data_IF_572741955388
#
_entry.id   IF_572741955388
#
_cell.length_a   1.000
_cell.length_b   1.000
_cell.length_c   1.000
_cell.angle_alpha   90.00
_cell.angle_beta   90.00
_cell.angle_gamma   90.00
#
_symmetry.space_group_name_H-M   'P 1'
#
loop_
_entity.id
_entity.type
_entity.pdbx_description
1 polymer ?
#
# COMPACT_ATOMS: atom_id res chain seq x y z
N UNK A 1 0.79 -37.81 26.82
CA UNK A 1 0.91 -36.17 26.99
C UNK A 1 2.56 -36.23 26.61
N UNK A 2 2.47 -35.45 24.97
CA UNK A 2 3.72 -35.58 24.64
C UNK A 2 3.93 -33.83 24.38
N UNK A 3 4.33 -32.89 25.41
CA UNK A 3 4.35 -31.55 25.20
C UNK A 3 5.59 -31.04 24.44
N UNK A 4 4.46 -30.90 22.84
CA UNK A 4 5.13 -30.75 21.61
C UNK A 4 6.22 -28.95 21.95
N UNK A 5 6.60 -28.68 22.98
CA UNK A 5 7.53 -27.17 22.83
C UNK A 5 7.88 -27.09 21.48
N UNK A 6 7.32 -25.98 20.86
CA UNK A 6 7.62 -25.80 19.50
C UNK A 6 9.07 -25.02 19.97
N UNK A 7 10.28 -25.37 19.31
CA UNK A 7 11.36 -25.17 19.46
C UNK A 7 11.59 -23.35 18.83
N UNK A 8 11.60 -22.27 19.24
CA UNK A 8 11.83 -21.25 18.97
C UNK A 8 12.93 -21.14 18.41
N UNK A 9 12.75 -20.99 16.87
CA UNK A 9 13.88 -20.64 16.12
C UNK A 9 14.10 -19.30 16.13
N UNK A 10 15.53 -18.68 16.54
CA UNK A 10 15.45 -17.13 16.98
C UNK A 10 15.61 -16.23 15.06
N UNK A 11 14.54 -15.47 15.44
CA UNK A 11 14.08 -15.27 13.73
C UNK A 11 15.22 -13.82 13.88
N UNK A 12 16.33 -13.82 12.89
CA UNK A 12 17.35 -12.74 11.96
C UNK A 12 16.59 -11.71 11.39
N UNK A 13 17.40 -10.71 11.64
CA UNK A 13 17.22 -9.85 10.63
C UNK A 13 18.34 -8.83 10.68
N UNK A 14 18.50 -7.57 9.67
CA UNK A 14 19.67 -7.11 9.42
C UNK A 14 19.95 -6.69 10.74
N UNK A 15 21.58 -5.95 10.71
CA UNK A 15 21.87 -4.62 11.49
C UNK A 15 21.30 -3.30 11.65
N UNK A 16 20.66 -3.30 11.99
CA UNK A 16 19.99 -1.56 12.32
C UNK A 16 20.25 -0.82 13.59
N UNK A 17 19.58 0.82 13.49
CA UNK A 17 19.81 1.47 14.65
C UNK A 17 19.68 0.93 16.01
N UNK A 18 20.58 0.89 16.49
CA UNK A 18 19.86 0.39 18.37
C UNK A 18 18.70 1.46 18.71
N UNK A 19 18.80 2.94 18.62
CA UNK A 19 17.65 3.66 18.74
C UNK A 19 16.71 4.28 17.37
N UNK A 20 17.04 4.00 16.85
CA UNK A 20 15.67 4.76 15.16
C UNK A 20 15.48 2.90 14.41
N UNK A 21 15.97 1.90 14.65
CA UNK A 21 15.96 0.83 14.13
C UNK A 21 16.37 1.08 13.12
N UNK A 22 15.20 0.05 11.97
CA UNK A 22 15.42 0.63 10.28
C UNK A 22 14.96 1.77 9.84
N UNK A 23 14.30 2.59 10.34
CA UNK A 23 13.19 4.04 9.86
C UNK A 23 14.64 4.93 8.95
N UNK A 24 15.56 5.36 9.50
CA UNK A 24 16.27 5.72 8.71
C UNK A 24 17.08 4.99 7.11
N UNK A 25 17.55 4.03 7.09
CA UNK A 25 17.73 2.95 6.11
C UNK A 25 16.87 2.99 5.05
N UNK A 26 15.42 2.74 5.78
CA UNK A 26 14.22 2.68 4.68
C UNK A 26 13.67 3.72 4.16
N UNK A 27 13.99 4.52 4.96
CA UNK A 27 13.79 6.18 4.28
C UNK A 27 14.90 6.59 3.19
N UNK A 28 16.10 5.89 3.51
CA UNK A 28 17.22 6.60 2.59
C UNK A 28 17.28 5.76 1.15
N UNK A 29 16.85 4.34 1.56
CA UNK A 29 16.87 3.06 0.50
C UNK A 29 15.57 2.14 0.66
N UNK A 30 14.38 2.36 0.37
CA UNK A 30 13.55 1.65 0.99
C UNK A 30 13.47 0.33 -0.01
N UNK A 31 13.65 -0.10 -1.16
CA UNK A 31 14.08 -1.17 -1.98
C UNK A 31 15.49 -1.85 -1.82
N UNK A 32 16.54 -1.36 -1.32
CA UNK A 32 17.86 -1.72 -1.42
C UNK A 32 17.82 -2.33 0.24
N UNK A 33 17.07 -1.74 1.34
CA UNK A 33 17.01 -2.40 2.36
C UNK A 33 15.79 -3.63 2.02
N UNK A 34 14.62 -3.56 1.84
CA UNK A 34 14.09 -4.74 1.32
C UNK A 34 14.39 -6.40 0.92
N UNK A 35 15.44 -5.89 -0.09
CA UNK A 35 16.02 -6.62 -0.97
C UNK A 35 17.22 -7.27 0.20
N UNK A 36 18.02 -6.19 0.37
CA UNK A 36 18.98 -6.76 2.07
C UNK A 36 18.29 -7.56 3.11
N UNK A 37 16.65 -7.38 3.45
CA UNK A 37 16.13 -7.98 4.37
C UNK A 37 16.41 -9.52 3.89
N UNK A 38 15.91 -9.98 2.70
CA UNK A 38 15.59 -11.65 1.69
C UNK A 38 16.95 -12.31 2.09
N UNK A 39 17.81 -11.84 1.77
CA UNK A 39 19.12 -12.26 2.75
C UNK A 39 18.90 -13.48 3.98
N UNK A 40 18.61 -13.03 4.83
CA UNK A 40 18.06 -12.98 6.14
C UNK A 40 16.97 -14.38 6.08
N UNK A 41 16.60 -15.04 5.17
CA UNK A 41 15.81 -16.37 5.06
C UNK A 41 14.11 -15.56 4.71
N UNK A 42 13.34 -17.20 4.77
CA UNK A 42 11.66 -16.31 4.30
C UNK A 42 10.46 -15.77 5.90
N UNK A 43 11.12 -15.43 7.06
CA UNK A 43 11.29 -14.96 8.02
C UNK A 43 11.77 -13.93 8.77
N UNK A 44 11.14 -12.47 8.50
CA UNK A 44 12.83 -11.70 8.66
C UNK A 44 12.25 -10.62 10.06
N UNK A 45 13.16 -10.49 10.80
CA UNK A 45 12.59 -9.62 12.21
C UNK A 45 13.89 -8.41 11.83
N UNK A 46 12.69 -7.32 12.14
CA UNK A 46 12.69 -5.77 11.73
C UNK A 46 12.79 -4.99 12.71
N UNK A 47 14.31 -4.81 13.66
CA UNK A 47 13.96 -3.83 14.61
C UNK A 47 13.60 -2.45 14.23
N UNK A 48 12.77 -2.00 15.33
CA UNK A 48 12.07 -0.69 15.46
C UNK A 48 12.61 0.61 16.21
N UNK A 49 13.59 -0.32 16.96
CA UNK A 49 15.14 0.65 17.93
C UNK A 49 13.96 0.88 19.21
N UNK A 50 14.96 1.85 19.97
CA UNK A 50 14.32 1.95 21.77
C UNK A 50 13.22 3.04 21.28
N UNK A 51 13.50 4.30 20.61
CA UNK A 51 12.98 5.50 20.73
C UNK A 51 11.87 5.02 20.33
N UNK A 52 11.00 4.17 19.14
CA UNK A 52 9.89 3.42 18.79
C UNK A 52 9.34 2.25 20.14
N UNK A 53 9.93 1.71 20.75
CA UNK A 53 9.62 0.97 22.11
C UNK A 53 9.50 1.96 23.30
N UNK A 54 10.02 2.99 23.50
CA UNK A 54 9.09 4.01 24.46
C UNK A 54 7.41 4.40 23.59
N UNK A 55 7.70 4.93 22.90
CA UNK A 55 6.99 5.31 21.99
C UNK A 55 5.14 4.78 22.14
N UNK A 56 5.68 3.24 21.71
CA UNK A 56 4.85 1.91 21.53
C UNK A 56 4.46 1.39 23.10
N UNK A 57 5.09 1.53 24.05
CA UNK A 57 5.02 0.93 24.94
C UNK A 57 5.48 -0.65 25.05
N UNK A 58 6.32 -0.83 24.32
CA UNK A 58 6.98 -2.26 23.82
C UNK A 58 8.59 -2.37 23.71
N UNK A 59 9.45 -3.13 25.04
CA UNK A 59 10.07 -3.51 25.46
C UNK A 59 11.32 -3.49 23.89
N UNK A 60 10.37 -4.34 22.87
CA UNK A 60 11.25 -4.91 21.72
C UNK A 60 10.62 -4.59 20.51
N UNK A 61 10.30 -3.44 20.06
CA UNK A 61 9.23 -3.33 19.19
C UNK A 61 9.61 -3.50 17.47
N UNK A 62 9.44 -4.48 16.73
CA UNK A 62 9.82 -5.04 15.59
C UNK A 62 8.65 -5.39 14.45
N UNK A 63 8.68 -5.19 13.14
CA UNK A 63 8.25 -5.47 12.29
C UNK A 63 8.97 -6.81 11.66
N UNK A 64 8.18 -7.43 11.12
CA UNK A 64 8.56 -8.66 10.15
C UNK A 64 8.21 -9.02 8.65
N UNK A 65 8.82 -9.41 8.26
CA UNK A 65 8.87 -9.35 6.70
C UNK A 65 8.60 -10.81 6.64
N UNK A 66 7.71 -11.36 5.71
CA UNK A 66 7.64 -12.75 5.17
C UNK A 66 7.53 -12.80 3.79
N UNK A 67 8.18 -13.14 3.65
CA UNK A 67 9.23 -13.98 2.01
C UNK A 67 8.26 -15.03 1.40
N UNK A 68 8.11 -16.37 2.70
CA UNK A 68 7.67 -17.64 1.69
C UNK A 68 6.12 -17.48 1.88
N UNK A 69 5.43 -17.95 0.42
CA UNK A 69 4.14 -17.89 -0.24
C UNK A 69 3.47 -18.16 1.19
N UNK A 70 3.79 -19.42 1.75
CA UNK A 70 2.99 -20.23 2.64
C UNK A 70 2.33 -18.91 3.61
N UNK A 71 3.65 -18.29 4.35
CA UNK A 71 3.35 -17.29 5.55
C UNK A 71 2.51 -16.13 4.88
N UNK A 72 2.94 -15.77 3.59
CA UNK A 72 1.98 -14.77 3.19
C UNK A 72 0.52 -14.90 3.05
N UNK A 73 -0.26 -16.14 2.49
CA UNK A 73 -0.92 -16.43 2.72
C UNK A 73 -1.87 -17.09 3.89
N UNK A 74 -1.07 -17.25 4.75
CA UNK A 74 -1.30 -17.64 6.53
C UNK A 74 -1.74 -16.27 6.85
N UNK A 75 -0.96 -15.30 6.68
CA UNK A 75 -1.12 -13.94 7.09
C UNK A 75 -2.53 -13.38 6.70
N UNK A 76 -2.37 -13.26 5.17
CA UNK A 76 -3.46 -12.08 4.35
C UNK A 76 -4.70 -13.05 3.77
N UNK A 77 -4.87 -14.29 3.97
CA UNK A 77 -5.98 -14.95 3.91
C UNK A 77 -6.24 -16.07 4.78
N UNK A 78 -5.21 -16.82 5.11
CA UNK A 78 -6.11 -18.39 6.20
C UNK A 78 -6.50 -17.44 7.56
N UNK A 79 -5.77 -16.58 7.89
CA UNK A 79 -5.73 -16.30 9.28
C UNK A 79 -5.65 -15.03 9.29
N UNK A 80 -6.19 -14.23 8.72
CA UNK A 80 -6.48 -12.49 8.34
C UNK A 80 -6.99 -12.24 9.72
N UNK A 81 -8.21 -12.42 10.37
CA UNK A 81 -8.76 -11.69 11.49
C UNK A 81 -7.92 -11.64 12.77
N UNK A 82 -6.81 -12.50 12.73
CA UNK A 82 -5.67 -12.35 13.35
C UNK A 82 -4.85 -11.11 13.71
N UNK A 83 -5.18 -10.64 12.36
CA UNK A 83 -3.93 -9.47 12.49
C UNK A 83 -5.15 -8.18 11.29
N UNK A 84 -4.63 -6.81 12.56
CA UNK A 84 -5.05 -5.86 12.21
C UNK A 84 -3.67 -4.72 10.89
N UNK A 85 -4.34 -3.87 10.58
CA UNK A 85 -3.62 -3.20 9.55
C UNK A 85 -3.05 -2.11 10.81
N UNK A 86 -2.02 -1.47 10.31
CA UNK A 86 -1.26 -0.27 11.00
C UNK A 86 -2.16 0.61 11.60
N UNK A 87 -2.14 1.27 12.52
CA UNK A 87 -2.84 2.33 13.03
C UNK A 87 -3.08 3.51 11.69
N UNK A 88 -3.73 4.17 10.55
CA UNK A 88 -3.85 4.63 9.63
C UNK A 88 -2.70 6.39 10.17
N UNK A 89 -2.27 7.09 9.71
CA UNK A 89 -1.78 8.24 10.05
C UNK A 89 -2.99 9.52 9.96
N UNK A 90 -3.45 10.40 11.10
CA UNK A 90 -3.71 11.57 11.31
C UNK A 90 -4.78 11.96 9.65
N UNK A 91 -3.52 11.97 9.12
CA UNK A 91 -3.37 12.52 7.89
C UNK A 91 -4.98 12.20 7.19
N UNK A 92 -4.38 10.80 6.55
CA UNK A 92 -5.18 10.17 5.57
C UNK A 92 -6.88 9.80 6.00
N UNK A 93 -7.10 9.68 7.48
CA UNK A 93 -7.64 9.61 8.02
C UNK A 93 -8.91 10.67 7.69
N UNK A 94 -8.52 12.25 7.87
CA UNK A 94 -8.96 12.87 7.32
C UNK A 94 -9.48 13.38 6.06
N UNK A 95 -8.90 13.00 5.36
CA UNK A 95 -8.97 12.88 3.60
C UNK A 95 -10.07 11.64 3.48
N UNK A 96 -10.02 10.64 3.79
CA UNK A 96 -10.48 9.28 3.66
C UNK A 96 -11.86 8.55 4.21
N UNK A 97 -11.48 9.45 5.04
CA UNK A 97 -12.66 8.27 6.62
C UNK A 97 -12.12 7.48 6.64
N UNK A 98 -13.69 6.86 7.18
CA UNK A 98 -13.95 4.96 7.66
C UNK A 98 -14.30 4.27 5.92
N UNK A 99 -13.10 4.63 5.27
CA UNK A 99 -13.30 4.67 3.93
C UNK A 99 -12.74 2.80 3.97
N UNK A 100 -13.15 2.22 2.70
CA UNK A 100 -12.70 0.89 2.52
C UNK A 100 -11.14 0.41 2.99
N UNK A 101 -10.07 1.32 2.83
CA UNK A 101 -8.60 1.47 3.48
C UNK A 101 -8.25 0.97 4.42
N UNK A 102 -9.83 1.77 5.59
CA UNK A 102 -9.26 2.10 6.99
C UNK A 102 -10.32 1.34 7.54
N UNK A 103 -11.11 0.47 7.31
CA UNK A 103 -11.94 0.03 7.92
C UNK A 103 -11.21 -1.35 8.47
N UNK A 104 -11.88 -1.97 9.27
CA UNK A 104 -11.32 -3.39 9.57
C UNK A 104 -12.61 -4.76 9.61
N UNK A 105 -12.66 -5.19 9.68
CA UNK A 105 -13.21 -6.68 10.03
C UNK A 105 -14.64 -6.97 8.88
N UNK A 106 -15.87 -6.64 10.12
CA UNK A 106 -17.04 -6.68 9.39
C UNK A 106 -17.51 -5.46 8.29
N UNK A 107 -16.52 -4.50 8.83
CA UNK A 107 -16.86 -3.15 8.39
C UNK A 107 -16.59 -3.03 7.00
N UNK A 108 -15.01 -3.77 6.81
CA UNK A 108 -14.35 -4.06 5.67
C UNK A 108 -14.70 -4.46 4.77
N UNK A 109 -15.30 -5.64 5.30
CA UNK A 109 -16.03 -6.38 4.39
C UNK A 109 -17.29 -6.05 3.31
N UNK A 110 -18.26 -5.29 4.27
CA UNK A 110 -19.28 -4.84 4.23
C UNK A 110 -19.13 -3.71 2.70
N UNK A 111 -18.12 -3.00 3.31
CA UNK A 111 -17.83 -1.74 2.51
C UNK A 111 -17.30 -2.36 1.11
N UNK A 112 -16.37 -3.59 1.32
CA UNK A 112 -15.30 -3.57 0.08
C UNK A 112 -16.29 -4.73 -0.89
N UNK A 113 -17.72 -5.29 -0.31
CA UNK A 113 -18.93 -5.89 -1.00
C UNK A 113 -19.54 -4.83 -1.93
N UNK A 114 -19.42 -3.97 -1.54
CA UNK A 114 -20.50 -2.73 -2.08
C UNK A 114 -19.55 -1.96 -3.45
N UNK A 115 -18.15 -2.33 -3.26
CA UNK A 115 -17.40 -2.23 -4.66
C UNK A 115 -17.23 -2.66 -5.59
N UNK A 116 -17.29 -4.74 -5.16
CA UNK A 116 -16.54 -5.28 -6.20
C UNK A 116 -17.69 -5.54 -7.49
N UNK A 117 -18.50 -5.07 -7.36
CA UNK A 117 -19.43 -4.94 -8.71
C UNK A 117 -18.79 -4.10 -9.66
N UNK A 118 -18.04 -2.29 -9.35
CA UNK A 118 -17.81 -1.77 -10.12
C UNK A 118 -16.24 -2.94 -10.78
N UNK A 119 -15.67 -3.47 -10.26
CA UNK A 119 -14.21 -4.49 -10.32
C UNK A 119 -14.52 -5.42 -11.14
N UNK A 120 -16.04 -6.42 -11.55
CA UNK A 120 -16.28 -7.00 -12.25
C UNK A 120 -15.81 -7.20 -13.70
N UNK A 121 -15.63 -8.41 -14.54
CA UNK A 121 -15.04 -8.24 -15.64
C UNK A 121 -15.96 -7.81 -16.98
N UNK A 122 -17.13 -7.79 -16.79
CA UNK A 122 -18.07 -6.78 -17.48
C UNK A 122 -18.09 -5.39 -17.48
N UNK A 123 -17.57 -4.72 -16.35
CA UNK A 123 -17.81 -3.36 -16.04
C UNK A 123 -16.27 -2.84 -16.51
N UNK A 124 -14.80 -3.84 -16.18
CA UNK A 124 -13.57 -3.17 -16.52
C UNK A 124 -13.49 -3.68 -18.14
N UNK A 125 -14.27 -4.15 -18.96
CA UNK A 125 -14.32 -4.28 -20.18
C UNK A 125 -15.06 -2.65 -20.76
N UNK A 126 -15.84 -2.50 -20.35
CA UNK A 126 -16.81 -1.47 -20.72
C UNK A 126 -15.38 -0.40 -20.80
N UNK A 127 -14.74 -0.23 -19.73
CA UNK A 127 -13.62 1.10 -19.14
C UNK A 127 -12.54 0.94 -20.57
N UNK A 128 -12.30 -0.02 -20.94
CA UNK A 128 -11.26 -0.61 -21.94
C UNK A 128 -11.15 0.55 -22.95
N UNK A 129 -12.66 1.46 -23.97
CA UNK A 129 -13.32 2.20 -24.70
C UNK A 129 -12.57 3.92 -24.30
N UNK A 130 -12.97 4.01 -22.82
CA UNK A 130 -12.31 5.28 -22.43
C UNK A 130 -11.25 5.25 -21.94
N UNK A 131 -10.54 4.44 -21.69
CA UNK A 131 -9.18 4.41 -21.68
C UNK A 131 -8.41 4.66 -22.55
N UNK A 132 -8.40 3.78 -24.09
CA UNK A 132 -8.26 4.12 -25.15
C UNK A 132 -8.28 5.57 -24.97
N UNK A 133 -9.50 5.99 -25.11
CA UNK A 133 -10.07 7.44 -26.07
C UNK A 133 -8.48 8.60 -25.29
N UNK A 134 -8.93 8.35 -23.80
CA UNK A 134 -8.03 9.61 -22.66
C UNK A 134 -6.67 9.56 -22.82
N UNK A 135 -6.06 8.48 -23.61
CA UNK A 135 -4.73 7.72 -23.47
C UNK A 135 -4.29 8.04 -25.05
N UNK A 136 -5.26 8.15 -25.98
CA UNK A 136 -4.99 9.04 -27.40
C UNK A 136 -4.75 10.13 -27.38
N UNK A 137 -5.83 11.26 -26.49
CA UNK A 137 -6.17 11.96 -26.45
C UNK A 137 -4.17 12.94 -25.52
N UNK A 138 -4.14 12.65 -24.78
CA UNK A 138 -2.93 12.40 -23.81
C UNK A 138 -1.40 12.63 -24.97
N UNK A 139 -1.21 11.34 -25.90
CA UNK A 139 -0.41 10.72 -26.64
C UNK A 139 -0.30 11.66 -27.79
N UNK A 140 -1.78 12.51 -28.06
CA UNK A 140 -1.93 13.35 -29.33
C UNK A 140 -1.44 14.93 -28.84
N UNK A 141 -1.52 15.23 -27.42
CA UNK A 141 -1.11 15.97 -27.26
C UNK A 141 0.42 16.56 -27.50
N UNK A 142 1.49 15.31 -27.39
CA UNK A 142 2.85 15.23 -26.88
C UNK A 142 3.35 15.25 -28.71
N UNK A 143 4.89 16.37 -28.09
CA UNK A 143 5.65 17.03 -29.26
C UNK A 143 6.90 16.19 -29.48
N UNK A 144 7.15 15.79 -30.62
CA UNK A 144 8.16 14.62 -30.98
C UNK A 144 9.37 15.86 -30.48
N UNK A 145 10.07 15.33 -29.77
CA UNK A 145 11.47 15.90 -29.34
C UNK A 145 11.95 16.06 -28.20
N UNK A 146 10.03 16.52 -27.33
CA UNK A 146 9.99 17.51 -26.19
C UNK A 146 10.55 16.34 -25.05
N UNK A 147 10.83 16.11 -24.27
CA UNK A 147 11.22 15.58 -23.12
C UNK A 147 9.73 16.02 -22.09
N UNK A 148 9.45 15.14 -21.47
CA UNK A 148 7.77 14.91 -20.88
C UNK A 148 8.23 14.01 -19.67
N UNK A 149 7.87 14.73 -19.05
CA UNK A 149 7.59 13.92 -17.31
C UNK A 149 6.45 13.06 -17.63
N UNK A 150 6.99 11.64 -17.34
CA UNK A 150 6.07 10.25 -17.48
C UNK A 150 5.30 9.92 -16.20
N UNK A 151 5.92 10.46 -15.14
CA UNK A 151 5.37 10.43 -13.89
C UNK A 151 4.12 11.20 -13.73
N UNK A 152 4.23 12.48 -14.06
CA UNK A 152 3.43 13.27 -14.17
C UNK A 152 2.08 13.39 -15.15
N UNK A 153 2.34 12.88 -16.25
CA UNK A 153 1.69 12.60 -17.50
C UNK A 153 1.08 11.41 -16.82
N UNK A 154 1.04 10.25 -16.28
CA UNK A 154 0.29 9.01 -16.01
C UNK A 154 -0.95 9.32 -15.16
N UNK A 155 -0.04 10.42 -13.91
CA UNK A 155 -0.96 10.83 -13.18
C UNK A 155 -2.34 11.71 -13.12
N UNK A 156 -2.06 12.54 -14.07
CA UNK A 156 -2.99 13.30 -14.72
C UNK A 156 -3.93 11.91 -15.64
N UNK A 157 -3.61 11.37 -16.56
CA UNK A 157 -4.36 10.32 -17.30
C UNK A 157 -5.28 9.64 -15.94
N UNK A 158 -4.58 9.05 -15.35
CA UNK A 158 -4.94 8.32 -14.51
C UNK A 158 -6.14 8.70 -13.43
N UNK A 159 -6.29 10.20 -13.43
CA UNK A 159 -7.25 11.10 -12.61
C UNK A 159 -8.21 11.26 -13.12
N UNK A 160 -8.28 11.48 -14.55
CA UNK A 160 -9.14 12.24 -15.82
C UNK A 160 -9.64 11.11 -16.45
N UNK A 161 -9.39 9.37 -16.11
CA UNK A 161 -10.10 8.60 -15.92
C UNK A 161 -10.86 8.11 -15.03
N UNK A 162 -10.58 8.05 -13.62
CA UNK A 162 -11.21 7.53 -12.85
C UNK A 162 -12.01 8.64 -12.42
N UNK A 163 -11.99 9.79 -12.78
CA UNK A 163 -12.90 10.71 -12.61
C UNK A 163 -14.26 10.89 -13.56
N UNK A 164 -14.10 10.49 -14.83
CA UNK A 164 -14.90 10.43 -15.22
C UNK A 164 -15.67 9.13 -14.99
N UNK A 165 -15.03 7.67 -14.76
CA UNK A 165 -15.63 6.42 -14.33
C UNK A 165 -16.41 6.68 -13.27
N UNK A 166 -16.37 7.85 -12.14
CA UNK A 166 -16.86 7.86 -11.05
C UNK A 166 -17.75 9.04 -11.28
N UNK A 167 -17.95 9.94 -11.72
CA UNK A 167 -18.68 11.10 -11.81
C UNK A 167 -19.33 11.23 -13.07
N UNK A 168 -18.84 10.49 -14.32
CA UNK A 168 -19.58 10.99 -15.67
C UNK A 168 -19.23 12.14 -16.42
N UNK A 169 -18.20 12.62 -15.69
CA UNK A 169 -17.64 14.14 -16.61
C UNK A 169 -16.53 14.28 -16.42
N UNK A 170 -15.92 15.28 -17.62
CA UNK A 170 -14.49 15.13 -17.31
C UNK A 170 -14.47 16.20 -16.32
N UNK A 171 -12.64 16.07 -16.48
CA UNK A 171 -11.99 17.00 -15.01
C UNK A 171 -12.74 18.37 -15.48
N UNK A 172 -13.41 18.93 -14.60
CA UNK A 172 -13.65 20.70 -14.88
C UNK A 172 -12.60 21.26 -13.64
N UNK A 173 -12.37 22.30 -13.35
CA UNK A 173 -11.28 22.81 -12.59
C UNK A 173 -11.20 22.84 -10.73
N UNK A 174 -12.06 22.53 -10.56
CA UNK A 174 -12.80 21.89 -8.78
C UNK A 174 -11.45 20.41 -8.86
N UNK A 175 -11.45 19.57 -9.76
CA UNK A 175 -10.69 18.27 -9.64
C UNK A 175 -9.16 18.45 -9.74
N UNK A 176 -8.09 19.90 -10.20
CA UNK A 176 -7.17 20.33 -9.89
C UNK A 176 -7.04 20.28 -8.31
N UNK A 177 -7.78 21.01 -7.41
CA UNK A 177 -7.87 20.94 -6.12
C UNK A 177 -7.26 19.73 -5.44
N UNK A 178 -7.94 18.73 -5.81
CA UNK A 178 -8.04 17.57 -5.33
C UNK A 178 -6.48 16.55 -5.59
N UNK A 179 -6.21 16.82 -6.48
CA UNK A 179 -4.63 16.40 -7.13
C UNK A 179 -3.82 17.22 -6.70
N UNK A 180 -3.76 18.27 -6.04
CA UNK A 180 -3.13 18.96 -5.19
C UNK A 180 -3.06 19.00 -3.46
N UNK A 181 -4.42 18.30 -3.27
CA UNK A 181 -4.91 17.71 -2.15
C UNK A 181 -4.19 16.36 -1.94
N UNK A 182 -3.87 15.69 -2.65
CA UNK A 182 -3.36 14.52 -2.50
C UNK A 182 -1.62 14.27 -2.79
N UNK A 183 -1.26 15.26 -2.93
CA UNK A 183 0.39 15.28 -3.52
C UNK A 183 1.11 15.86 -2.45
#
# INVERSE_FOLDING_TARGET
>A
MTNNARQFVPITGPPVSRWFGFFSEFRRDSLGFLLRCHAYGDVVKIPMGRIAGLLLRNPDPAMYLLNHPGDVRHVLVANQDNYTKAPVPPVESRIFGQGVLHAEGAAHHRQRRLFLPFFHGDHVHSYAGLIAQKTAVLADGWQKGIPIDIGQEMTQLTLSIIWRLLFGQDIGPEAVEVTQAIT
#
